data_IF_957255683721
#
_entry.id   IF_957255683721
#
_cell.length_a   1.000
_cell.length_b   1.000
_cell.length_c   1.000
_cell.angle_alpha   90.00
_cell.angle_beta   90.00
_cell.angle_gamma   90.00
#
_symmetry.space_group_name_H-M   'P 1'
#
loop_
_entity.id
_entity.type
_entity.pdbx_description
1 polymer ?
#
# COMPACT_ATOMS: atom_id res chain seq x y z
N UNK A 1 -11.62 -2.93 -7.51
CA UNK A 1 -11.58 -1.46 -8.31
C UNK A 1 -10.48 -0.39 -7.60
N UNK A 2 -9.88 -0.67 -6.69
CA UNK A 2 -8.75 0.21 -6.56
C UNK A 2 -7.45 -0.42 -7.02
N UNK A 3 -7.24 -1.51 -6.91
CA UNK A 3 -5.88 -2.48 -7.80
C UNK A 3 -5.93 -2.19 -9.26
N UNK A 4 -7.27 -2.15 -9.41
CA UNK A 4 -7.36 -2.42 -11.08
C UNK A 4 -6.99 -0.54 -11.52
N UNK A 5 -7.25 0.55 -10.91
CA UNK A 5 -6.77 1.61 -11.20
C UNK A 5 -5.35 1.92 -11.75
N UNK A 6 -4.56 1.08 -10.77
CA UNK A 6 -3.02 0.37 -10.89
C UNK A 6 -2.81 0.23 -12.12
N UNK A 7 -3.30 -1.26 -12.55
CA UNK A 7 -3.47 -1.91 -13.90
C UNK A 7 -3.63 -0.69 -14.87
N UNK A 8 -4.72 -0.11 -15.08
CA UNK A 8 -5.14 0.69 -15.96
C UNK A 8 -4.18 1.93 -16.19
N UNK A 9 -3.92 2.80 -15.05
CA UNK A 9 -2.39 3.65 -15.19
C UNK A 9 -1.46 2.87 -16.16
N UNK A 10 -1.17 1.58 -15.49
CA UNK A 10 0.45 1.07 -15.88
C UNK A 10 0.03 0.84 -17.74
N UNK A 11 -1.06 -0.16 -18.08
CA UNK A 11 -1.52 -0.11 -19.30
C UNK A 11 -1.28 0.94 -20.36
N UNK A 12 -1.50 2.19 -19.96
CA UNK A 12 -1.48 3.24 -20.64
C UNK A 12 -0.29 3.63 -20.86
N UNK A 13 1.09 3.77 -20.11
CA UNK A 13 1.89 3.98 -19.92
C UNK A 13 3.35 3.04 -19.96
N UNK A 14 2.82 1.85 -20.56
CA UNK A 14 3.97 0.63 -20.68
C UNK A 14 3.36 -0.33 -21.53
N UNK A 15 4.31 -0.52 -22.24
CA UNK A 15 3.83 -1.58 -23.65
C UNK A 15 3.47 -3.55 -23.03
N UNK A 16 3.89 -3.65 -21.61
CA UNK A 16 4.28 -5.12 -20.77
C UNK A 16 3.84 -4.37 -19.53
N UNK A 17 2.76 -5.07 -19.08
CA UNK A 17 2.14 -5.05 -17.13
C UNK A 17 2.25 -6.05 -16.92
N UNK A 18 2.78 -6.47 -15.91
CA UNK A 18 3.22 -7.59 -14.96
C UNK A 18 2.47 -7.45 -13.69
N UNK A 19 1.81 -7.98 -13.41
CA UNK A 19 0.99 -8.32 -11.86
C UNK A 19 1.41 -8.95 -10.63
N UNK A 20 1.58 -8.67 -9.99
CA UNK A 20 2.14 -9.66 -8.59
C UNK A 20 0.58 -9.93 -7.90
N UNK A 21 0.66 -11.30 -7.38
CA UNK A 21 -0.13 -11.47 -6.84
C UNK A 21 -0.23 -12.49 -5.70
N UNK A 22 0.25 -12.11 -4.52
CA UNK A 22 0.72 -12.81 -3.59
C UNK A 22 0.94 -12.23 -1.81
N UNK A 23 0.07 -13.02 -0.97
CA UNK A 23 0.25 -12.81 0.08
C UNK A 23 1.72 -13.49 1.11
N UNK A 24 2.12 -11.83 1.33
CA UNK A 24 3.57 -12.38 1.77
C UNK A 24 3.63 -12.48 3.28
N UNK A 25 3.96 -13.20 3.67
CA UNK A 25 3.68 -13.86 4.88
C UNK A 25 4.63 -13.56 5.92
N UNK A 26 5.82 -12.57 5.87
CA UNK A 26 7.00 -11.90 6.53
C UNK A 26 6.36 -11.01 6.71
N UNK A 27 5.56 -10.26 6.35
CA UNK A 27 5.10 -8.68 7.11
C UNK A 27 3.77 -9.14 7.61
N UNK A 28 2.86 -9.98 8.20
CA UNK A 28 2.52 -10.17 8.94
C UNK A 28 2.71 -10.58 10.24
N UNK A 29 2.09 -9.09 11.38
CA UNK A 29 2.44 -9.66 12.58
C UNK A 29 1.22 -10.49 13.56
N UNK A 30 1.04 -10.72 12.83
CA UNK A 30 -0.18 -11.85 13.41
C UNK A 30 -0.60 -12.19 12.19
N UNK A 31 -0.82 -13.89 13.03
CA UNK A 31 -1.42 -15.56 11.80
C UNK A 31 -2.06 -15.05 11.93
N UNK A 32 -3.27 -14.85 12.81
CA UNK A 32 -4.45 -15.01 12.68
C UNK A 32 -5.42 -13.96 11.25
N UNK A 33 -4.64 -12.64 10.94
CA UNK A 33 -4.73 -11.85 10.12
C UNK A 33 -4.46 -12.34 8.82
N UNK A 34 -3.15 -13.49 8.68
CA UNK A 34 -2.59 -13.75 7.75
C UNK A 34 -3.39 -15.07 7.24
N UNK A 35 -4.13 -15.74 8.59
CA UNK A 35 -4.97 -16.95 7.53
C UNK A 35 -6.27 -16.32 7.29
N UNK A 36 -6.61 -15.16 7.81
CA UNK A 36 -8.22 -14.28 7.20
C UNK A 36 -8.05 -13.83 6.04
N UNK A 37 -6.45 -13.04 5.71
CA UNK A 37 -6.86 -12.71 4.28
C UNK A 37 -7.27 -13.23 3.50
N UNK A 38 -8.25 -12.80 2.72
CA UNK A 38 -8.47 -13.22 1.70
C UNK A 38 -7.95 -13.67 0.50
N UNK A 39 -8.05 -14.78 0.03
CA UNK A 39 -7.42 -15.19 -1.04
C UNK A 39 -8.48 -15.75 -2.33
N UNK A 40 -8.57 -14.81 -3.58
CA UNK A 40 -9.75 -15.45 -4.70
C UNK A 40 -8.47 -15.45 -6.17
N UNK A 41 -7.99 -16.36 -5.90
CA UNK A 41 -6.95 -16.57 -6.77
C UNK A 41 -7.75 -16.30 -8.69
N UNK A 42 -8.68 -16.92 -8.81
CA UNK A 42 -9.78 -17.08 -9.87
C UNK A 42 -9.73 -15.56 -10.28
N UNK A 43 -10.66 -14.94 -9.14
CA UNK A 43 -11.72 -13.93 -9.60
C UNK A 43 -10.23 -12.69 -9.71
N UNK A 44 -9.20 -12.49 -9.20
CA UNK A 44 -8.12 -12.02 -9.44
C UNK A 44 -7.73 -11.85 -10.86
N UNK A 45 -7.58 -13.54 -11.61
CA UNK A 45 -6.74 -13.42 -12.50
C UNK A 45 -7.99 -13.06 -13.44
N UNK A 46 -8.98 -13.28 -13.09
CA UNK A 46 -10.63 -12.83 -14.19
C UNK A 46 -10.01 -11.32 -14.65
N UNK A 47 -10.08 -10.52 -12.96
CA UNK A 47 -10.24 -9.38 -13.29
C UNK A 47 -8.79 -8.29 -14.08
N UNK A 48 -7.94 -9.10 -13.73
CA UNK A 48 -6.28 -8.50 -14.39
C UNK A 48 -6.86 -8.65 -15.91
N UNK A 49 -6.83 -9.89 -16.12
CA UNK A 49 -7.16 -9.98 -17.91
C UNK A 49 -8.31 -9.38 -18.52
N UNK A 50 -9.34 -8.70 -17.87
CA UNK A 50 -10.56 -7.99 -18.10
C UNK A 50 -9.49 -6.69 -18.06
N UNK A 51 -8.76 -6.11 -16.97
CA UNK A 51 -7.81 -4.66 -17.29
C UNK A 51 -6.90 -4.81 -18.35
N UNK A 52 -6.20 -5.84 -19.27
CA UNK A 52 -5.42 -6.31 -19.93
C UNK A 52 -3.99 -5.88 -19.15
N UNK A 53 -4.03 -7.13 -18.38
CA UNK A 53 -2.92 -7.28 -17.96
C UNK A 53 -2.29 -8.48 -18.53
N UNK A 54 -1.00 -8.02 -18.89
CA UNK A 54 -0.29 -9.15 -19.56
C UNK A 54 0.41 -10.50 -19.58
N UNK A 55 0.95 -9.79 -17.78
CA UNK A 55 1.15 -11.51 -17.02
C UNK A 55 0.71 -11.11 -15.69
N UNK A 56 0.87 -12.32 -14.88
CA UNK A 56 0.78 -12.07 -13.55
C UNK A 56 1.49 -13.31 -13.10
N UNK A 57 1.96 -13.02 -11.96
CA UNK A 57 2.98 -13.40 -11.05
C UNK A 57 2.58 -13.75 -9.91
N UNK A 58 1.87 -15.17 -9.60
CA UNK A 58 1.28 -15.67 -8.62
C UNK A 58 2.06 -16.70 -7.65
N UNK A 59 3.31 -16.83 -7.31
CA UNK A 59 4.58 -17.22 -6.38
C UNK A 59 3.54 -17.82 -5.33
N UNK A 60 3.96 -19.08 -4.55
CA UNK A 60 3.86 -19.75 -3.41
C UNK A 60 5.40 -19.22 -2.88
N UNK A 61 4.80 -18.88 -0.75
CA UNK A 61 5.63 -18.73 -0.26
C UNK A 61 7.02 -19.47 -0.54
N UNK A 62 7.33 -20.94 -0.28
CA UNK A 62 8.41 -21.57 -0.55
C UNK A 62 9.12 -21.13 -2.24
N UNK A 63 8.10 -20.60 -3.11
CA UNK A 63 9.03 -20.41 -3.80
C UNK A 63 9.71 -18.73 -3.89
N UNK A 64 8.69 -17.70 -3.37
CA UNK A 64 9.55 -16.35 -3.30
C UNK A 64 10.67 -16.75 -1.76
N UNK A 65 10.81 -17.60 -0.63
CA UNK A 65 11.57 -17.86 -0.01
C UNK A 65 12.09 -18.98 0.69
N UNK A 66 12.51 -20.05 -0.78
CA UNK A 66 13.45 -21.65 -0.50
C UNK A 66 14.50 -21.18 0.94
N UNK A 67 15.10 -20.26 1.57
CA UNK A 67 15.88 -20.41 2.13
C UNK A 67 15.17 -19.12 3.45
N UNK A 68 15.61 -19.94 4.60
CA UNK A 68 15.49 -18.30 5.71
C UNK A 68 15.50 -17.03 5.27
N UNK A 69 14.94 -16.00 5.52
CA UNK A 69 15.25 -14.84 5.23
C UNK A 69 16.01 -13.83 6.45
N UNK A 70 17.04 -13.45 6.17
CA UNK A 70 17.77 -12.64 6.96
C UNK A 70 18.04 -11.32 6.55
N UNK A 71 17.68 -10.91 5.70
CA UNK A 71 17.08 -9.76 5.06
C UNK A 71 17.13 -8.85 6.37
N UNK A 72 17.92 -7.42 6.48
CA UNK A 72 17.38 -6.20 7.00
C UNK A 72 17.31 -5.34 7.06
N UNK A 73 16.57 -4.19 6.76
CA UNK A 73 16.66 -3.14 6.36
C UNK A 73 16.24 -2.02 7.87
N UNK A 74 17.02 -0.72 7.82
CA UNK A 74 16.73 0.12 8.73
C UNK A 74 16.29 1.65 7.86
N UNK A 75 15.54 1.87 7.84
CA UNK A 75 14.69 2.92 7.43
C UNK A 75 14.40 4.34 8.28
N UNK A 76 15.29 3.94 9.34
CA UNK A 76 15.47 5.33 10.34
C UNK A 76 13.99 5.32 11.11
N UNK A 77 13.22 6.87 11.03
CA UNK A 77 12.14 7.46 11.35
C UNK A 77 10.67 6.92 10.90
N UNK A 78 11.58 6.48 8.82
CA UNK A 78 10.16 6.03 8.20
C UNK A 78 9.13 4.92 8.90
N UNK A 79 9.83 4.23 9.70
CA UNK A 79 9.52 2.85 10.62
C UNK A 79 8.94 2.75 11.76
N UNK A 80 9.30 4.20 12.46
CA UNK A 80 9.33 4.17 14.05
C UNK A 80 8.01 5.27 14.46
N UNK A 81 7.32 5.82 12.97
CA UNK A 81 6.17 6.76 13.31
C UNK A 81 4.95 6.02 12.38
N UNK A 82 3.89 6.36 13.33
CA UNK A 82 2.64 6.03 12.55
C UNK A 82 2.34 4.18 11.96
N UNK A 83 2.57 3.91 11.02
CA UNK A 83 1.67 2.49 11.31
C UNK A 83 3.04 1.76 11.47
N UNK A 84 4.28 2.23 11.05
CA UNK A 84 5.50 1.22 12.06
C UNK A 84 5.73 1.29 13.17
N UNK A 85 5.25 2.18 13.92
CA UNK A 85 4.93 1.97 15.75
C UNK A 85 4.40 0.84 15.60
N UNK A 86 3.34 1.32 15.14
CA UNK A 86 2.21 -0.59 15.46
C UNK A 86 2.73 -1.39 15.27
N UNK A 87 3.19 -1.20 13.91
CA UNK A 87 3.40 -3.07 13.23
C UNK A 87 5.31 -2.91 13.48
N UNK A 88 5.62 -3.49 14.13
CA UNK A 88 7.62 -3.66 14.45
C UNK A 88 7.36 -4.88 13.49
N UNK A 89 8.52 -4.38 12.45
CA UNK A 89 9.19 -5.03 11.72
C UNK A 89 7.88 -5.60 10.03
N UNK A 90 7.23 -5.11 9.97
CA UNK A 90 6.50 -5.07 8.83
C UNK A 90 7.07 -4.42 7.75
N UNK A 91 7.38 -3.05 7.63
CA UNK A 91 8.20 -2.62 6.54
C UNK A 91 9.46 -3.32 6.28
N UNK A 92 10.36 -3.69 6.96
CA UNK A 92 11.07 -5.10 6.90
C UNK A 92 10.39 -5.76 5.73
N UNK A 93 9.60 -6.39 5.93
CA UNK A 93 8.61 -7.55 5.27
C UNK A 93 8.29 -7.03 4.23
N UNK A 94 7.90 -6.22 4.03
CA UNK A 94 7.28 -5.22 2.66
C UNK A 94 8.47 -5.08 1.76
N UNK A 95 9.73 -4.38 2.44
CA UNK A 95 10.95 -4.12 1.65
C UNK A 95 11.72 -5.38 0.82
N UNK A 96 11.94 -6.45 1.78
CA UNK A 96 12.51 -7.55 1.20
C UNK A 96 11.41 -8.26 0.19
N UNK A 97 10.07 -8.29 0.01
CA UNK A 97 9.33 -9.04 -1.39
C UNK A 97 9.16 -8.06 -1.97
N UNK A 98 9.08 -6.84 -1.90
CA UNK A 98 9.22 -5.56 -3.23
C UNK A 98 10.71 -6.08 -3.89
N UNK A 99 11.65 -5.96 -3.14
CA UNK A 99 12.92 -6.05 -3.32
C UNK A 99 13.26 -7.09 -4.47
N UNK A 100 12.49 -8.48 -3.62
CA UNK A 100 12.58 -10.03 -4.52
C UNK A 100 11.49 -9.80 -5.79
N UNK A 101 10.76 -9.04 -5.99
CA UNK A 101 9.50 -8.98 -7.07
C UNK A 101 10.56 -8.09 -8.19
N UNK A 102 11.16 -6.89 -7.68
CA UNK A 102 12.21 -6.22 -8.43
C UNK A 102 13.29 -7.04 -9.40
N UNK A 103 13.25 -7.91 -8.48
CA UNK A 103 14.85 -8.59 -9.09
C UNK A 103 14.32 -9.58 -10.33
N UNK A 104 13.17 -10.44 -9.74
CA UNK A 104 12.56 -11.12 -10.64
C UNK A 104 12.06 -10.45 -12.09
N UNK A 105 11.32 -9.17 -11.71
CA UNK A 105 10.46 -8.86 -12.84
C UNK A 105 11.28 -7.74 -13.24
N UNK A 106 12.72 -7.15 -12.97
CA UNK A 106 13.48 -5.91 -13.21
C UNK A 106 12.40 -4.82 -14.07
N UNK A 107 11.43 -4.38 -13.66
CA UNK A 107 10.18 -3.53 -14.39
C UNK A 107 11.22 -2.29 -14.44
N UNK A 108 10.70 -1.31 -15.48
CA UNK A 108 11.44 0.15 -15.79
C UNK A 108 10.47 0.81 -14.72
N UNK A 109 9.17 1.12 -14.66
CA UNK A 109 8.29 1.23 -13.66
C UNK A 109 7.37 0.06 -12.55
N UNK A 110 6.99 1.26 -11.44
CA UNK A 110 6.33 -0.05 -10.37
C UNK A 110 5.61 0.85 -9.62
N UNK A 111 4.27 0.48 -9.56
CA UNK A 111 3.00 1.53 -9.21
C UNK A 111 2.45 0.87 -7.75
N UNK A 112 2.36 1.67 -7.19
CA UNK A 112 1.60 1.83 -6.19
C UNK A 112 0.58 2.61 -5.34
N UNK A 113 -0.38 2.58 -4.83
CA UNK A 113 -1.54 3.20 -4.32
C UNK A 113 -1.16 4.01 -2.98
N UNK A 114 -1.29 5.43 -3.52
CA UNK A 114 -1.01 6.46 -2.10
C UNK A 114 -1.66 6.54 -1.01
N UNK A 115 -2.87 5.39 -1.19
CA UNK A 115 -3.43 5.16 -0.05
C UNK A 115 -2.72 4.27 1.33
N UNK A 116 -1.58 3.50 0.90
CA UNK A 116 -0.31 3.10 1.71
C UNK A 116 0.59 4.12 1.70
N UNK A 117 0.77 5.22 2.03
CA UNK A 117 1.31 6.17 1.59
C UNK A 117 2.78 6.41 2.43
N UNK A 118 2.80 5.39 3.67
CA UNK A 118 3.66 5.04 4.45
C UNK A 118 4.68 4.18 3.70
N UNK A 119 4.08 3.20 3.13
CA UNK A 119 4.01 2.07 2.56
C UNK A 119 5.04 2.53 0.95
N UNK A 120 4.84 3.54 0.34
CA UNK A 120 4.98 4.09 -0.83
C UNK A 120 6.44 4.69 -0.37
N UNK A 121 6.68 5.75 0.59
CA UNK A 121 7.98 6.38 1.55
C UNK A 121 8.73 5.26 1.16
N UNK A 122 8.31 4.00 1.98
CA UNK A 122 9.15 3.01 2.39
C UNK A 122 10.35 2.65 0.91
N UNK A 123 9.04 1.95 0.39
CA UNK A 123 9.76 1.83 -1.08
C UNK A 123 10.53 2.32 -2.48
N UNK A 124 10.13 3.68 -2.18
CA UNK A 124 11.08 4.79 -2.23
C UNK A 124 12.76 4.73 -2.20
N UNK A 125 12.82 4.92 -0.59
CA UNK A 125 13.16 5.10 0.02
C UNK A 125 14.48 3.63 -0.42
N UNK A 126 13.93 2.32 -0.26
CA UNK A 126 14.42 1.05 -0.75
C UNK A 126 15.30 1.03 -2.10
N UNK A 127 14.17 1.51 -3.33
CA UNK A 127 14.61 2.34 -4.85
C UNK A 127 15.86 2.96 -4.60
N UNK A 128 16.14 3.85 -3.64
CA UNK A 128 16.74 4.99 -3.80
C UNK A 128 18.51 4.28 -3.25
N UNK A 129 18.46 3.63 -1.72
CA UNK A 129 19.51 2.79 -1.41
C UNK A 129 19.94 1.79 -2.06
N UNK A 130 19.34 0.96 -2.80
CA UNK A 130 19.91 0.07 -3.89
C UNK A 130 20.14 0.11 -4.90
N UNK A 131 19.78 1.40 -5.76
CA UNK A 131 20.03 2.42 -6.83
C UNK A 131 19.56 1.67 -7.85
N UNK A 132 18.25 1.35 -7.67
CA UNK A 132 17.46 0.49 -8.50
C UNK A 132 17.56 1.61 -9.82
N UNK A 133 17.10 1.10 -11.02
CA UNK A 133 16.62 1.52 -12.03
C UNK A 133 15.24 1.85 -12.49
N UNK A 134 14.75 1.86 -11.23
CA UNK A 134 13.38 2.09 -11.11
C UNK A 134 12.41 2.94 -10.72
N UNK A 135 11.07 3.25 -11.45
CA UNK A 135 10.07 3.99 -11.32
C UNK A 135 9.97 4.13 -10.40
N UNK A 136 9.19 4.84 -9.18
CA UNK A 136 8.38 4.72 -8.23
C UNK A 136 7.07 5.40 -8.52
N UNK A 137 6.15 5.12 -9.59
CA UNK A 137 4.82 5.74 -9.56
C UNK A 137 3.88 5.31 -8.70
N UNK A 138 3.26 6.90 -8.13
CA UNK A 138 2.46 6.67 -6.94
C UNK A 138 0.58 7.14 -7.61
N UNK A 139 0.30 5.85 -7.33
CA UNK A 139 -1.37 6.21 -7.66
C UNK A 139 -1.85 6.68 -7.12
N UNK A 140 -3.30 7.68 -7.55
CA UNK A 140 -3.78 8.43 -6.23
C UNK A 140 -5.18 7.53 -5.63
N UNK A 141 -5.55 7.53 -4.78
CA UNK A 141 -6.64 7.03 -3.63
C UNK A 141 -8.01 6.91 -4.32
N UNK A 142 -8.23 5.51 -4.99
CA UNK A 142 -9.49 5.65 -5.52
C UNK A 142 -10.16 5.69 -4.01
N UNK A 143 -11.58 5.94 -3.94
CA UNK A 143 -12.86 6.43 -3.04
C UNK A 143 -14.00 5.74 -3.70
N UNK A 144 -14.50 5.79 -2.43
CA UNK A 144 -16.33 5.23 -2.58
C UNK A 144 -17.06 6.82 -2.48
N UNK A 145 -18.30 6.86 -3.31
CA UNK A 145 -19.09 8.39 -3.01
C UNK A 145 -18.78 8.48 -1.87
N UNK A 146 -19.13 7.82 -0.74
CA UNK A 146 -18.99 8.09 0.45
C UNK A 146 -17.71 8.92 1.05
N UNK A 147 -16.52 9.23 -0.16
CA UNK A 147 -15.12 9.11 0.60
C UNK A 147 -14.69 7.90 1.02
N UNK A 148 -14.99 7.49 1.61
CA UNK A 148 -13.92 5.70 2.00
C UNK A 148 -13.20 5.34 0.56
N UNK A 149 -11.61 5.34 1.44
CA UNK A 149 -10.90 4.77 0.45
C UNK A 149 -10.93 3.56 0.22
N UNK A 150 -11.39 2.81 -0.91
CA UNK A 150 -11.55 1.39 -1.64
C UNK A 150 -10.45 0.30 -0.40
N UNK A 151 -11.17 -0.68 -0.08
CA UNK A 151 -9.98 -1.51 0.66
C UNK A 151 -10.86 -2.78 0.64
N UNK A 152 -10.31 -4.29 0.56
CA UNK A 152 -10.97 -5.08 0.84
C UNK A 152 -11.63 -5.97 2.42
N UNK A 153 -10.69 -4.74 3.12
CA UNK A 153 -11.16 -5.18 4.19
C UNK A 153 -12.50 -4.22 4.52
N UNK A 154 -13.34 -3.24 4.09
CA UNK A 154 -14.29 -2.62 3.79
C UNK A 154 -15.38 -3.49 4.03
N UNK A 155 -15.33 -4.75 3.19
CA UNK A 155 -16.17 -5.98 3.16
C UNK A 155 -16.08 -6.14 4.61
N UNK A 156 -15.73 -6.44 5.64
CA UNK A 156 -15.72 -6.80 6.86
C UNK A 156 -16.67 -5.79 7.66
N UNK A 157 -16.78 -4.50 7.35
CA UNK A 157 -17.91 -3.39 7.90
C UNK A 157 -19.10 -3.62 8.06
N UNK A 158 -19.57 -3.83 9.05
CA UNK A 158 -21.34 -3.50 8.81
C UNK A 158 -21.42 -2.12 8.27
N UNK A 159 -22.94 -2.07 7.85
CA UNK A 159 -23.78 -0.61 7.50
C UNK A 159 -22.97 0.55 8.09
N UNK A 160 -23.52 0.29 9.43
CA UNK A 160 -23.12 1.65 10.65
C UNK A 160 -21.53 1.70 11.22
N UNK A 161 -20.67 0.80 10.75
CA UNK A 161 -19.37 0.67 10.69
C UNK A 161 -18.80 1.27 9.53
N UNK A 162 -19.17 1.02 8.26
CA UNK A 162 -19.26 1.84 7.44
C UNK A 162 -19.49 3.29 7.11
N UNK A 163 -20.51 3.62 7.96
CA UNK A 163 -21.21 4.99 7.91
C UNK A 163 -19.88 5.56 8.88
N UNK A 164 -19.64 5.40 10.06
CA UNK A 164 -19.22 5.95 10.92
C UNK A 164 -17.55 6.47 10.04
N UNK A 165 -16.67 5.09 9.56
CA UNK A 165 -15.75 5.12 8.42
C UNK A 165 -15.36 6.40 7.72
N UNK A 166 -16.63 6.96 7.28
CA UNK A 166 -17.01 7.99 6.31
C UNK A 166 -16.06 9.13 7.15
N UNK A 167 -15.72 9.13 8.83
CA UNK A 167 -15.67 10.30 8.93
C UNK A 167 -14.36 10.53 8.89
N UNK A 168 -13.46 9.73 9.01
CA UNK A 168 -11.61 9.98 8.63
C UNK A 168 -11.45 10.54 7.80
N UNK A 169 -12.51 10.22 6.15
CA UNK A 169 -12.59 11.51 4.85
C UNK A 169 -12.20 13.29 5.72
N UNK A 170 -13.81 12.91 5.50
CA UNK A 170 -14.05 14.77 6.39
C UNK A 170 -12.63 15.21 6.95
N UNK A 171 -12.72 14.44 8.12
CA UNK A 171 -11.58 14.66 9.11
C UNK A 171 -10.29 15.38 8.24
N UNK A 172 -9.61 14.50 7.16
CA UNK A 172 -8.45 14.45 6.37
C UNK A 172 -8.84 15.82 5.65
N UNK A 173 -9.90 16.15 5.11
CA UNK A 173 -10.52 17.32 3.97
C UNK A 173 -10.37 18.39 4.93
N UNK A 174 -11.38 18.38 5.88
CA UNK A 174 -11.00 19.53 6.96
C UNK A 174 -9.95 20.35 7.20
N UNK A 175 -8.57 19.19 7.56
CA UNK A 175 -7.35 19.05 7.90
C UNK A 175 -6.45 19.71 6.85
N UNK A 176 -6.63 19.66 5.54
CA UNK A 176 -6.13 20.60 4.39
C UNK A 176 -6.95 22.04 4.34
N UNK A 177 -8.05 21.99 4.46
CA UNK A 177 -9.01 23.34 4.49
C UNK A 177 -8.32 24.34 5.53
N UNK A 178 -7.95 23.53 6.53
CA UNK A 178 -7.66 24.15 7.52
C UNK A 178 -5.83 24.74 7.46
N UNK A 179 -5.27 23.85 7.12
CA UNK A 179 -3.81 24.05 6.39
C UNK A 179 -3.52 24.94 5.55
N UNK A 180 -4.72 25.14 4.22
CA UNK A 180 -4.88 26.23 3.40
C UNK A 180 -4.93 27.90 4.15
N UNK A 181 -5.52 28.08 5.41
CA UNK A 181 -5.98 28.83 6.31
C UNK A 181 -4.83 29.50 7.06
N UNK A 182 -4.28 28.73 7.34
CA UNK A 182 -3.48 29.03 8.90
C UNK A 182 -2.28 27.88 8.28
N UNK A 183 -0.61 29.16 8.64
CA UNK A 183 0.30 28.66 8.39
C UNK A 183 0.65 27.23 9.85
N UNK A 184 1.12 26.50 8.87
CA UNK A 184 1.63 25.10 9.92
C UNK A 184 2.29 25.10 11.18
N UNK A 185 3.24 26.20 10.74
CA UNK A 185 3.94 26.64 12.26
C UNK A 185 3.31 27.38 13.38
N UNK A 186 2.30 27.65 12.86
CA UNK A 186 0.80 28.16 14.46
C UNK A 186 -0.06 27.28 15.16
N UNK A 187 0.37 26.34 14.37
CA UNK A 187 -0.43 25.22 15.27
C UNK A 187 0.84 24.65 16.30
N UNK A 188 0.67 24.80 17.53
CA UNK A 188 1.27 24.32 18.66
C UNK A 188 1.42 22.95 18.99
N UNK A 189 0.48 22.56 18.95
CA UNK A 189 0.61 21.11 19.28
C UNK A 189 -1.29 19.90 18.38
N UNK A 190 -0.66 18.74 18.33
CA UNK A 190 -1.46 18.05 17.77
C UNK A 190 -3.01 17.88 18.45
N UNK A 191 -3.13 18.57 20.18
CA UNK A 191 -4.07 18.66 20.69
C UNK A 191 -4.92 19.54 20.56
N UNK A 192 -4.31 20.90 19.99
CA UNK A 192 -4.96 22.14 19.68
C UNK A 192 -6.24 21.69 18.67
N UNK A 193 -5.74 20.61 17.85
CA UNK A 193 -6.38 20.38 16.47
C UNK A 193 -7.54 19.59 17.36
N UNK A 194 -7.36 17.94 17.88
CA UNK A 194 -7.98 17.67 18.13
C UNK A 194 -9.10 18.11 19.45
N UNK A 195 -8.92 19.24 19.88
CA UNK A 195 -9.82 20.20 21.19
C UNK A 195 -10.36 21.09 20.30
N UNK A 196 -10.17 21.60 18.93
CA UNK A 196 -11.27 22.23 18.39
C UNK A 196 -12.94 21.48 17.13
N UNK A 197 -12.53 20.35 17.63
CA UNK A 197 -13.35 19.32 17.08
C UNK A 197 -13.80 18.44 17.63
#
# INVERSE_FOLDING_TARGET
EGHISLINRAKKENDIVVCSVFVNPIQFNNPADLEKYPRTPEKDIEKLEQAGCDAVFMPTAEEMYPNKVEDHYDFGDLERVMEGACRPGHFNGVAIVVRKLFEIVTPNRAYFGEKDFQQLAIIRHLVKVKKYPIEIVGCPIVREESGLALSSRNMLLSANEKEIATNIYKALKESVDFQQTKNVAEMKTFDEFYDAY
#
